data_IF_384586524775
#
_entry.id   IF_384586524775
#
_cell.length_a   1.000
_cell.length_b   1.000
_cell.length_c   1.000
_cell.angle_alpha   90.00
_cell.angle_beta   90.00
_cell.angle_gamma   90.00
#
_symmetry.space_group_name_H-M   'P 1'
#
loop_
_entity.id
_entity.type
_entity.pdbx_description
1 polymer ?
#
# COMPACT_ATOMS: atom_id res chain seq x y z
N UNK A 1 -11.09 -26.80 4.50
CA UNK A 1 -10.11 -26.03 5.72
C UNK A 1 -9.81 -24.27 5.81
N UNK A 2 -10.60 -24.01 6.70
CA UNK A 2 -10.76 -22.82 6.99
C UNK A 2 -9.57 -22.07 6.86
N UNK A 3 -9.28 -20.95 6.25
CA UNK A 3 -7.87 -20.70 6.43
C UNK A 3 -7.76 -19.78 8.12
N UNK A 4 -6.41 -20.00 8.83
CA UNK A 4 -6.36 -19.48 9.89
C UNK A 4 -5.83 -17.96 9.79
N UNK A 5 -6.35 -17.03 9.52
CA UNK A 5 -5.76 -15.83 8.94
C UNK A 5 -4.93 -15.29 9.96
N UNK A 6 -5.38 -15.03 11.46
CA UNK A 6 -4.41 -15.01 12.63
C UNK A 6 -3.11 -15.63 11.81
N UNK A 7 -2.70 -16.44 12.21
CA UNK A 7 -1.28 -17.25 11.13
C UNK A 7 -0.68 -17.05 10.11
N UNK A 8 -1.66 -16.48 9.24
CA UNK A 8 -1.63 -15.87 8.07
C UNK A 8 -0.81 -14.97 8.19
N UNK A 9 -1.18 -13.99 8.83
CA UNK A 9 -0.89 -12.73 9.15
C UNK A 9 0.48 -12.78 9.99
N UNK A 10 1.02 -13.94 10.94
CA UNK A 10 2.06 -13.95 11.37
C UNK A 10 3.34 -13.87 10.66
N UNK A 11 2.84 -15.16 9.55
CA UNK A 11 3.85 -15.92 8.57
C UNK A 11 4.13 -14.73 7.24
N UNK A 12 2.98 -13.91 6.99
CA UNK A 12 3.54 -13.12 6.85
C UNK A 12 4.35 -11.91 6.85
N UNK A 13 3.76 -11.30 8.25
CA UNK A 13 5.07 -10.54 8.91
C UNK A 13 6.11 -11.05 9.08
N UNK A 14 6.19 -12.57 9.50
CA UNK A 14 7.63 -13.33 9.43
C UNK A 14 8.08 -12.97 8.38
N UNK A 15 8.09 -13.44 7.14
CA UNK A 15 7.86 -13.42 5.67
C UNK A 15 9.30 -12.26 5.64
N UNK A 16 8.35 -10.79 5.66
CA UNK A 16 9.12 -9.34 5.20
C UNK A 16 9.97 -9.31 6.35
N UNK A 17 9.92 -9.57 7.36
CA UNK A 17 10.82 -9.45 8.37
C UNK A 17 12.32 -10.58 7.95
N UNK A 18 12.14 -11.16 7.48
CA UNK A 18 12.98 -12.23 7.06
C UNK A 18 13.91 -12.13 5.64
N UNK A 19 12.91 -11.78 4.78
CA UNK A 19 13.17 -11.00 3.43
C UNK A 19 13.98 -9.67 3.96
N UNK A 20 13.87 -8.74 4.73
CA UNK A 20 14.56 -7.86 4.37
C UNK A 20 15.85 -8.04 5.25
N UNK A 21 16.08 -8.85 6.32
CA UNK A 21 17.24 -9.07 7.14
C UNK A 21 18.00 -10.28 6.12
N UNK A 22 17.75 -10.87 4.92
CA UNK A 22 18.38 -11.63 4.25
C UNK A 22 18.97 -10.51 3.04
N UNK A 23 17.78 -9.13 2.67
CA UNK A 23 18.69 -8.12 2.25
C UNK A 23 20.03 -7.73 2.68
N UNK A 24 19.62 -7.33 4.21
CA UNK A 24 20.64 -6.88 5.04
C UNK A 24 20.72 -5.42 4.43
N UNK A 25 22.36 -4.86 4.98
CA UNK A 25 23.06 -3.65 4.78
C UNK A 25 23.13 -3.30 3.39
N UNK A 26 24.12 -4.46 2.59
CA UNK A 26 24.55 -4.20 1.66
C UNK A 26 23.16 -4.12 0.25
N UNK A 27 22.32 -5.13 0.16
CA UNK A 27 21.31 -5.74 -0.55
C UNK A 27 20.03 -4.31 -0.20
N UNK A 28 19.59 -3.64 0.71
CA UNK A 28 19.07 -2.57 1.19
C UNK A 28 19.48 -1.00 0.43
N UNK A 29 20.93 -1.30 0.40
CA UNK A 29 21.63 0.12 -0.32
C UNK A 29 22.08 -0.24 -1.88
N UNK A 30 22.11 -1.67 -2.62
CA UNK A 30 21.86 -1.67 -3.63
C UNK A 30 20.32 -1.77 -4.51
N UNK A 31 19.30 -1.49 -3.23
CA UNK A 31 18.28 -1.06 -4.28
C UNK A 31 18.27 0.09 -4.00
N UNK A 32 18.44 1.08 -3.30
CA UNK A 32 18.34 2.34 -2.90
C UNK A 32 19.44 2.79 -4.21
N UNK A 33 19.94 2.05 -4.47
CA UNK A 33 21.06 2.71 -5.86
C UNK A 33 20.45 2.51 -6.78
N UNK A 34 19.73 1.32 -7.04
CA UNK A 34 19.31 1.24 -8.10
C UNK A 34 17.84 1.91 -8.15
N UNK A 35 16.76 2.96 -7.22
CA UNK A 35 16.19 3.21 -7.39
C UNK A 35 16.25 4.72 -7.94
N UNK A 36 17.47 4.92 -7.81
CA UNK A 36 18.22 6.37 -8.34
C UNK A 36 18.14 6.68 -9.57
N UNK A 37 17.74 5.39 -10.77
CA UNK A 37 17.56 5.42 -12.36
C UNK A 37 16.91 6.14 -12.57
N UNK A 38 15.61 6.63 -11.49
CA UNK A 38 14.07 7.32 -11.46
C UNK A 38 14.45 8.83 -11.05
N UNK A 39 14.10 9.47 -11.50
CA UNK A 39 13.87 10.82 -10.95
C UNK A 39 12.59 11.09 -11.06
N UNK A 40 11.83 10.52 -10.01
CA UNK A 40 10.19 10.82 -9.68
C UNK A 40 10.12 12.64 -8.83
N UNK A 41 10.79 13.17 -8.42
CA UNK A 41 10.31 13.88 -7.66
C UNK A 41 9.86 15.35 -7.92
N UNK A 42 10.22 15.19 -9.83
CA UNK A 42 9.41 16.40 -10.20
C UNK A 42 7.80 15.72 -10.21
N UNK A 43 7.21 14.96 -10.25
CA UNK A 43 5.76 14.24 -10.48
C UNK A 43 5.36 14.57 -9.28
N UNK A 44 5.72 13.91 -8.31
CA UNK A 44 4.93 14.93 -6.84
C UNK A 44 5.08 16.37 -6.28
N UNK A 45 6.49 17.03 -7.08
CA UNK A 45 6.55 18.35 -7.02
C UNK A 45 5.06 19.08 -7.48
N UNK A 46 4.92 18.81 -9.16
CA UNK A 46 3.79 19.03 -9.87
C UNK A 46 2.08 18.51 -9.10
N UNK A 47 2.33 17.79 -8.22
CA UNK A 47 0.98 17.83 -7.61
C UNK A 47 0.59 16.04 -8.28
N UNK A 48 1.61 15.38 -8.80
CA UNK A 48 1.34 14.15 -9.03
C UNK A 48 1.38 12.89 -8.48
N UNK A 49 1.32 11.48 -8.03
CA UNK A 49 1.10 10.37 -7.44
C UNK A 49 2.04 10.06 -7.83
N UNK A 50 2.48 8.96 -7.10
CA UNK A 50 3.42 7.98 -7.34
C UNK A 50 3.01 6.45 -6.56
N UNK A 51 2.91 5.32 -7.52
CA UNK A 51 2.27 4.22 -6.95
C UNK A 51 3.10 3.47 -6.90
N UNK A 52 3.83 2.72 -6.12
CA UNK A 52 4.46 1.29 -5.97
C UNK A 52 4.07 -0.26 -5.59
N UNK A 53 4.67 -1.25 -5.91
CA UNK A 53 4.23 -2.44 -5.68
C UNK A 53 4.60 -2.58 -4.37
N UNK A 54 4.43 -3.46 -3.49
CA UNK A 54 4.98 -3.65 -2.08
C UNK A 54 4.89 -5.56 -1.37
N UNK A 55 4.53 -6.17 -2.84
CA UNK A 55 4.56 -7.72 -2.76
C UNK A 55 6.37 -8.08 -3.14
N UNK A 56 7.35 -8.94 -2.33
CA UNK A 56 8.52 -9.39 -2.81
C UNK A 56 9.30 -8.57 -3.06
N UNK A 57 10.15 -8.02 -1.61
CA UNK A 57 11.15 -6.66 -2.12
C UNK A 57 12.51 -6.92 -2.55
N UNK A 58 12.82 -8.28 -2.44
CA UNK A 58 13.96 -8.39 -3.30
C UNK A 58 13.82 -8.12 -4.94
N UNK A 59 12.49 -8.57 -5.63
CA UNK A 59 12.22 -8.01 -6.74
C UNK A 59 11.85 -6.87 -7.12
N UNK A 60 11.19 -6.04 -6.09
CA UNK A 60 10.64 -5.20 -6.31
C UNK A 60 10.90 -3.67 -5.05
N UNK A 61 11.81 -4.18 -4.62
CA UNK A 61 12.51 -3.01 -3.66
C UNK A 61 13.23 -1.77 -3.94
N UNK A 62 13.84 -1.68 -5.50
CA UNK A 62 14.18 -0.67 -5.47
C UNK A 62 12.93 0.45 -6.92
N UNK A 63 11.77 -0.41 -7.10
CA UNK A 63 10.90 1.02 -7.15
C UNK A 63 10.32 1.31 -5.93
N UNK A 64 10.45 0.38 -4.63
CA UNK A 64 10.01 1.38 -3.27
C UNK A 64 10.73 2.34 -2.93
N UNK A 65 11.98 1.87 -3.28
CA UNK A 65 13.55 2.82 -3.39
C UNK A 65 13.08 3.83 -3.95
N UNK A 66 12.64 3.92 -5.48
CA UNK A 66 12.50 5.32 -6.40
C UNK A 66 11.27 6.03 -5.68
N UNK A 67 10.15 5.55 -4.95
CA UNK A 67 8.97 6.49 -4.65
C UNK A 67 9.90 7.01 -3.25
N UNK A 68 10.80 6.33 -2.63
CA UNK A 68 11.04 7.12 -1.26
C UNK A 68 12.10 7.95 -1.36
N UNK A 69 13.27 8.08 -2.84
CA UNK A 69 13.78 9.39 -3.33
C UNK A 69 12.91 10.32 -3.52
N UNK A 70 11.93 10.03 -4.58
CA UNK A 70 11.43 10.58 -4.88
C UNK A 70 10.34 11.79 -4.04
N UNK A 71 9.75 11.04 -2.64
CA UNK A 71 9.43 11.79 -1.54
C UNK A 71 10.44 12.66 -0.90
N UNK A 72 11.53 12.05 -0.27
CA UNK A 72 13.09 12.93 0.61
C UNK A 72 12.93 13.97 -0.83
N UNK A 73 12.93 13.96 -2.29
CA UNK A 73 13.70 14.94 -2.61
C UNK A 73 12.55 15.90 -3.53
N UNK A 74 11.37 15.79 -3.13
CA UNK A 74 10.03 16.57 -3.79
C UNK A 74 10.34 18.05 -2.73
N UNK A 75 10.97 18.09 -1.62
CA UNK A 75 10.90 19.62 -0.87
C UNK A 75 9.63 19.70 0.00
N UNK A 76 9.15 18.79 -0.08
CA UNK A 76 7.19 18.98 0.35
C UNK A 76 8.02 18.46 2.18
N UNK A 77 7.28 19.09 3.00
CA UNK A 77 7.17 18.97 4.46
C UNK A 77 6.24 17.56 5.52
N UNK A 78 5.39 17.33 4.49
CA UNK A 78 4.38 16.22 4.38
C UNK A 78 4.81 15.42 3.06
N UNK A 79 4.68 14.24 3.69
CA UNK A 79 4.55 12.94 2.44
C UNK A 79 3.35 11.95 3.73
N UNK A 80 2.14 11.82 2.43
CA UNK A 80 0.94 10.77 2.75
C UNK A 80 1.42 9.50 2.13
N UNK A 81 1.64 8.55 2.57
CA UNK A 81 2.04 7.14 1.93
C UNK A 81 0.32 6.26 2.57
N UNK A 82 -0.38 6.36 1.53
CA UNK A 82 -2.16 5.51 1.21
C UNK A 82 -1.62 4.07 0.96
N UNK A 83 -1.98 3.17 1.90
CA UNK A 83 -1.57 1.84 1.71
C UNK A 83 -3.23 1.46 1.49
N UNK A 84 -3.51 0.16 1.02
CA UNK A 84 -4.38 -0.74 1.76
C UNK A 84 -4.30 -1.47 2.81
N UNK A 85 -5.75 -1.49 3.57
CA UNK A 85 -5.99 -2.28 4.32
C UNK A 85 -6.43 -3.85 4.55
N UNK A 86 -5.37 -4.61 4.62
CA UNK A 86 -5.53 -6.02 4.60
C UNK A 86 -6.59 -6.91 5.79
N UNK A 87 -7.54 -7.84 5.11
CA UNK A 87 -8.76 -8.34 5.94
C UNK A 87 -8.12 -9.63 6.87
N UNK A 88 -7.53 -9.25 7.48
CA UNK A 88 -6.43 -10.37 8.50
C UNK A 88 -6.94 -10.74 9.66
N UNK A 89 -8.27 -10.51 9.80
CA UNK A 89 -9.40 -11.34 10.78
C UNK A 89 -10.56 -11.98 10.27
N UNK A 90 -10.89 -13.10 11.12
CA UNK A 90 -12.33 -13.79 10.65
C UNK A 90 -13.36 -12.49 10.02
N UNK A 91 -13.45 -11.52 11.29
CA UNK A 91 -14.30 -10.31 10.89
C UNK A 91 -14.10 -9.29 9.89
N UNK A 92 -12.51 -9.25 9.85
CA UNK A 92 -12.58 -8.01 9.06
C UNK A 92 -12.84 -8.84 6.97
N UNK A 93 -12.90 -10.16 7.24
CA UNK A 93 -12.88 -10.86 5.73
C UNK A 93 -14.45 -11.02 5.64
N UNK A 94 -14.94 -11.37 6.81
CA UNK A 94 -17.06 -11.46 6.87
C UNK A 94 -17.10 -10.08 5.87
N UNK A 95 -16.67 -8.91 6.39
CA UNK A 95 -17.01 -7.36 6.26
C UNK A 95 -16.66 -7.24 4.71
N UNK A 96 -15.38 -7.40 4.67
CA UNK A 96 -14.77 -7.67 2.82
C UNK A 96 -15.57 -8.57 1.99
N UNK A 97 -16.30 -9.38 2.40
CA UNK A 97 -17.22 -10.82 1.25
C UNK A 97 -18.30 -10.05 1.65
N UNK A 98 -19.03 -9.49 2.75
CA UNK A 98 -20.61 -9.23 2.44
C UNK A 98 -20.14 -7.66 1.40
N UNK A 99 -19.75 -6.94 1.73
CA UNK A 99 -19.65 -5.82 0.89
C UNK A 99 -19.48 -5.71 -0.36
N UNK A 100 -18.02 -7.11 -0.81
CA UNK A 100 -18.33 -7.52 -2.02
C UNK A 100 -19.46 -8.34 -2.98
N UNK A 101 -20.11 -9.03 -1.53
CA UNK A 101 -21.46 -8.95 -2.34
C UNK A 101 -22.78 -7.98 -2.60
N UNK A 102 -22.28 -6.55 -2.40
CA UNK A 102 -23.03 -5.70 -2.22
C UNK A 102 -24.18 -5.18 -0.87
N UNK A 103 -23.34 -5.89 -0.10
CA UNK A 103 -23.35 -5.09 1.61
C UNK A 103 -22.96 -3.76 1.80
N UNK A 104 -23.78 -2.97 2.34
CA UNK A 104 -23.59 -1.87 2.59
C UNK A 104 -21.59 -1.94 3.25
N UNK A 105 -20.95 -0.94 3.19
CA UNK A 105 -19.68 -0.49 4.39
C UNK A 105 -20.08 -0.19 5.46
N UNK A 106 -21.51 0.63 5.38
CA UNK A 106 -21.86 0.74 7.04
C UNK A 106 -22.19 0.56 8.23
N UNK A 107 -22.90 -1.04 7.43
CA UNK A 107 -23.02 -1.98 8.52
C UNK A 107 -21.75 -2.71 9.25
N UNK A 108 -20.64 -2.59 9.33
CA UNK A 108 -19.52 -2.79 9.45
C UNK A 108 -18.77 -1.78 10.11
N UNK A 109 -18.06 -2.39 11.46
CA UNK A 109 -17.07 -1.38 12.69
C UNK A 109 -16.00 -1.22 11.69
N UNK A 110 -15.60 -1.52 10.61
CA UNK A 110 -13.79 -1.42 9.67
C UNK A 110 -14.43 -0.03 8.83
N UNK A 111 -15.53 0.07 8.51
CA UNK A 111 -15.24 1.30 7.31
C UNK A 111 -15.16 2.16 7.83
N UNK A 112 -13.97 2.73 6.80
CA UNK A 112 -13.03 4.22 7.24
C UNK A 112 -12.21 3.98 6.86
N UNK A 113 -11.29 5.28 7.06
CA UNK A 113 -9.52 5.39 7.07
C UNK A 113 -9.31 5.12 8.47
N UNK A 114 -7.77 4.29 8.74
CA UNK A 114 -7.11 4.55 9.63
C UNK A 114 -5.79 4.90 9.28
N UNK A 115 -4.91 5.21 10.59
CA UNK A 115 -3.35 5.44 10.14
C UNK A 115 -3.02 6.13 11.35
N UNK A 116 -1.71 6.66 10.89
CA UNK A 116 -1.08 7.96 11.90
C UNK A 116 -1.96 8.96 12.76
N UNK A 117 -2.00 8.48 13.89
CA UNK A 117 -2.36 10.14 14.52
C UNK A 117 -4.08 10.16 14.51
N UNK A 118 -4.93 9.19 14.10
CA UNK A 118 -5.81 8.90 13.85
C UNK A 118 -6.47 8.18 15.81
N UNK A 119 -6.98 8.55 16.31
CA UNK A 119 -7.39 7.95 17.08
C UNK A 119 -8.14 6.98 17.35
N UNK A 120 -8.22 6.14 18.15
CA UNK A 120 -9.72 5.40 18.22
C UNK A 120 -9.61 3.52 18.67
N UNK A 121 -10.48 2.84 18.75
CA UNK A 121 -10.28 1.37 19.13
C UNK A 121 -10.23 0.54 17.89
N UNK A 122 -9.49 1.30 16.64
CA UNK A 122 -9.81 0.63 15.15
C UNK A 122 -8.00 0.37 15.13
N UNK A 123 -7.34 0.03 15.08
CA UNK A 123 -5.65 -0.07 14.87
C UNK A 123 -5.34 -1.31 14.15
N UNK A 124 -6.12 -1.65 13.60
CA UNK A 124 -5.51 -3.35 12.88
C UNK A 124 -4.46 -3.01 11.60
N UNK A 125 -4.57 -1.39 11.24
CA UNK A 125 -3.29 -1.00 10.32
C UNK A 125 -1.85 -0.94 11.09
N UNK A 126 -1.80 -1.14 12.32
CA UNK A 126 -0.44 -1.67 12.70
C UNK A 126 0.27 -2.82 12.23
N UNK A 127 -0.68 -3.74 12.47
CA UNK A 127 -0.66 -5.30 12.15
C UNK A 127 -0.49 -5.26 10.45
N UNK A 128 -0.59 -4.33 9.66
CA UNK A 128 -0.72 -4.58 8.45
C UNK A 128 0.53 -4.51 7.74
N UNK A 129 1.49 -5.17 6.96
CA UNK A 129 2.43 -5.93 5.96
C UNK A 129 2.38 -4.71 4.84
N UNK A 130 1.82 -4.47 4.07
CA UNK A 130 2.10 -3.38 3.34
C UNK A 130 2.99 -2.40 3.13
N UNK A 131 3.01 -1.79 4.34
CA UNK A 131 3.79 -0.56 4.37
C UNK A 131 5.45 -1.21 5.16
N UNK A 132 5.85 -2.08 5.57
CA UNK A 132 6.81 -2.67 5.77
C UNK A 132 8.26 -2.38 4.86
N UNK A 133 8.00 -2.86 3.77
CA UNK A 133 9.26 -2.35 2.97
C UNK A 133 9.17 -1.31 2.64
N UNK A 134 8.30 -0.19 2.48
CA UNK A 134 8.53 1.32 2.39
C UNK A 134 9.08 1.98 4.01
N UNK A 135 8.59 1.53 5.20
CA UNK A 135 8.92 1.96 6.30
C UNK A 135 10.17 1.74 6.34
N UNK A 136 11.05 0.25 5.91
CA UNK A 136 12.28 -0.43 6.10
C UNK A 136 13.05 0.86 5.07
N UNK A 137 12.80 1.08 3.80
CA UNK A 137 13.86 1.97 2.41
C UNK A 137 13.64 3.24 2.79
N UNK A 138 13.18 3.72 3.93
CA UNK A 138 12.67 5.17 4.11
C UNK A 138 13.44 5.55 5.18
N UNK A 139 13.66 4.59 6.55
CA UNK A 139 14.27 4.60 7.44
C UNK A 139 15.34 4.71 7.23
N UNK A 140 16.02 3.49 6.38
CA UNK A 140 17.23 3.22 5.77
C UNK A 140 18.17 5.10 4.86
N UNK A 141 17.36 5.08 4.24
CA UNK A 141 17.44 6.10 3.20
C UNK A 141 17.86 7.54 4.13
N UNK A 142 16.97 8.10 5.08
CA UNK A 142 16.78 8.83 5.89
C UNK A 142 18.41 8.62 6.79
N UNK A 143 18.13 7.78 7.60
CA UNK A 143 19.71 7.33 8.45
C UNK A 143 20.92 7.59 7.18
N UNK A 144 20.86 7.25 5.93
CA UNK A 144 21.89 6.95 4.86
C UNK A 144 22.70 8.43 4.97
N UNK A 145 21.02 9.92 4.47
CA UNK A 145 21.26 11.24 4.04
C UNK A 145 21.64 11.93 5.34
N UNK A 146 21.84 11.27 6.85
CA UNK A 146 22.28 11.82 8.15
C UNK A 146 20.94 12.76 8.08
N UNK A 147 19.84 12.97 7.68
CA UNK A 147 18.20 14.24 7.91
C UNK A 147 18.23 13.74 9.19
N UNK A 148 18.06 14.95 9.86
CA UNK A 148 17.36 15.17 11.01
C UNK A 148 16.22 15.38 11.02
N UNK A 149 15.39 14.65 12.46
CA UNK A 149 13.73 15.02 12.25
C UNK A 149 13.39 15.71 11.94
N UNK A 150 14.02 17.75 11.89
CA UNK A 150 13.03 18.69 11.42
C UNK A 150 13.91 18.85 10.08
N UNK A 151 14.48 18.22 9.20
CA UNK A 151 14.82 17.74 7.89
C UNK A 151 14.25 17.13 6.91
N UNK A 152 13.34 15.77 7.72
CA UNK A 152 12.84 14.55 7.31
C UNK A 152 11.27 15.19 7.31
N UNK A 153 10.69 14.89 6.14
CA UNK A 153 9.26 15.22 5.87
C UNK A 153 8.97 14.18 6.94
N UNK A 154 7.65 14.84 6.85
CA UNK A 154 6.46 13.78 8.14
C UNK A 154 5.94 12.74 7.35
N UNK A 155 6.20 11.63 7.36
CA UNK A 155 5.77 10.37 7.09
C UNK A 155 4.14 10.46 7.37
N UNK A 156 3.08 10.65 6.69
CA UNK A 156 1.31 10.08 7.46
C UNK A 156 1.33 9.02 7.32
N UNK A 157 0.90 7.80 7.40
CA UNK A 157 0.09 6.82 6.85
C UNK A 157 -0.94 6.64 7.09
N UNK A 158 -1.80 6.12 5.72
CA UNK A 158 -3.72 6.37 5.36
C UNK A 158 -3.91 4.81 5.21
N UNK A 159 -5.02 4.32 5.71
CA UNK A 159 -5.50 2.80 5.51
C UNK A 159 -6.71 2.48 5.52
N UNK A 160 -7.59 3.56 3.82
CA UNK A 160 -8.96 3.15 3.66
C UNK A 160 -8.98 1.50 3.40
N UNK A 161 -10.32 1.26 4.08
CA UNK A 161 -10.78 0.10 4.15
C UNK A 161 -12.38 0.11 3.88
N UNK A 162 -12.77 -0.73 3.09
CA UNK A 162 -14.57 -0.91 2.88
C UNK A 162 -14.90 -0.07 2.04
N UNK A 163 -14.01 0.56 1.17
CA UNK A 163 -14.67 1.98 0.13
C UNK A 163 -15.87 1.47 -1.03
N UNK A 164 -16.04 0.34 -1.21
CA UNK A 164 -17.27 -0.41 -1.26
C UNK A 164 -17.43 0.20 -3.32
N UNK A 165 -16.41 0.90 -4.05
CA UNK A 165 -16.29 1.52 -5.27
C UNK A 165 -17.01 2.96 -4.88
N UNK A 166 -17.27 3.56 -3.80
CA UNK A 166 -17.54 4.66 -3.93
C UNK A 166 -16.73 5.48 -2.58
N UNK A 167 -15.11 5.58 -3.19
CA UNK A 167 -14.40 6.32 -1.69
C UNK A 167 -14.49 7.74 -1.45
N UNK A 168 -15.99 8.29 -1.97
CA UNK A 168 -16.23 9.65 -1.51
C UNK A 168 -17.40 9.44 -0.05
N UNK A 169 -17.75 8.43 -0.32
CA UNK A 169 -18.57 7.94 1.02
C UNK A 169 -18.06 7.45 1.95
N UNK A 170 -16.24 7.11 2.22
CA UNK A 170 -15.34 6.87 3.06
C UNK A 170 -15.35 7.84 4.03
N UNK A 171 -15.75 6.93 5.55
CA UNK A 171 -15.75 8.05 6.50
C UNK A 171 -14.44 8.34 6.91
N UNK A 172 -14.25 9.64 7.04
CA UNK A 172 -12.88 10.13 6.67
C UNK A 172 -12.11 10.81 6.13
N UNK A 173 -12.67 10.63 4.71
CA UNK A 173 -12.20 10.80 2.77
C UNK A 173 -11.61 12.55 2.94
N UNK A 174 -12.63 13.63 3.57
CA UNK A 174 -12.93 14.67 3.92
C UNK A 174 -11.60 14.79 4.28
N UNK A 175 -11.39 14.64 5.48
CA UNK A 175 -9.99 14.61 6.22
C UNK A 175 -8.94 14.61 5.89
N UNK A 176 -8.65 12.82 4.92
CA UNK A 176 -7.70 12.89 3.85
C UNK A 176 -7.38 13.85 2.50
N UNK A 177 -8.38 14.30 2.16
CA UNK A 177 -8.73 15.40 1.25
C UNK A 177 -7.99 16.72 2.09
N UNK A 178 -8.26 16.84 3.20
CA UNK A 178 -7.66 18.07 3.66
C UNK A 178 -6.12 17.97 4.12
N UNK A 179 -5.73 16.86 4.46
CA UNK A 179 -4.42 16.37 4.77
C UNK A 179 -3.58 16.57 3.68
N UNK A 180 -3.78 15.94 2.05
CA UNK A 180 -3.21 15.33 1.48
C UNK A 180 -2.51 17.15 0.41
N UNK A 181 -3.61 18.20 0.73
CA UNK A 181 -3.24 19.41 0.34
C UNK A 181 -1.92 19.90 0.29
N UNK A 182 -1.51 19.83 0.84
CA UNK A 182 -0.48 20.17 1.43
C UNK A 182 1.03 18.93 1.45
N UNK A 183 0.61 18.19 1.23
CA UNK A 183 1.58 16.63 1.05
C UNK A 183 1.38 15.94 -0.21
N UNK A 184 2.81 15.66 -0.53
CA UNK A 184 3.06 14.85 -1.79
C UNK A 184 2.56 13.29 -1.55
N UNK A 185 2.16 12.82 -2.44
CA UNK A 185 1.00 11.30 -1.85
C UNK A 185 1.97 10.21 -2.71
N UNK A 186 2.07 9.04 -1.94
CA UNK A 186 2.32 7.94 -2.34
C UNK A 186 1.72 6.65 -2.10
N UNK A 187 1.44 5.83 -3.01
CA UNK A 187 0.50 4.94 -2.64
C UNK A 187 1.17 2.92 -3.12
N UNK A 188 0.79 2.54 -2.35
CA UNK A 188 0.96 0.82 -2.79
C UNK A 188 0.13 0.68 -3.55
N UNK A 189 0.47 -0.36 -4.93
CA UNK A 189 0.12 -0.62 -5.94
C UNK A 189 -0.51 -2.52 -5.23
N UNK A 190 -1.70 -2.61 -5.07
CA UNK A 190 -1.83 -3.74 -4.56
C UNK A 190 -2.69 -4.31 -6.43
N UNK A 191 -2.00 -4.34 -7.15
CA UNK A 191 -2.89 -5.25 -8.80
C UNK A 191 -3.43 -6.02 -8.57
N UNK A 192 -3.29 -7.16 -7.29
CA UNK A 192 -4.04 -8.57 -6.93
C UNK A 192 -4.90 -8.80 -6.12
N UNK A 193 -5.87 -7.94 -5.57
CA UNK A 193 -6.41 -8.33 -3.70
C UNK A 193 -6.82 -9.53 -3.59
N UNK A 194 -6.96 -10.19 -2.32
CA UNK A 194 -7.19 -11.43 -2.00
C UNK A 194 -8.96 -11.48 -2.30
N UNK A 195 -9.47 -10.54 -2.82
CA UNK A 195 -10.91 -10.76 -3.87
C UNK A 195 -11.13 -9.63 -4.69
N UNK A 196 -10.53 -9.88 -5.34
CA UNK A 196 -10.67 -9.27 -7.02
C UNK A 196 -11.31 -7.63 -6.77
N UNK A 197 -10.33 -6.91 -7.04
CA UNK A 197 -10.13 -5.58 -7.14
C UNK A 197 -10.95 -4.71 -6.37
N UNK A 198 -11.30 -3.15 -6.97
CA UNK A 198 -12.04 -2.26 -6.37
C UNK A 198 -13.45 -2.30 -7.33
N UNK A 199 -14.69 -3.21 -7.37
CA UNK A 199 -15.71 -2.97 -7.80
C UNK A 199 -16.17 -3.98 -8.94
N UNK A 200 -15.01 -5.12 -8.84
CA UNK A 200 -16.18 -6.63 -9.16
C UNK A 200 -16.70 -7.36 -8.85
N UNK A 201 -17.85 -7.79 -9.24
CA UNK A 201 -19.06 -8.86 -9.09
C UNK A 201 -18.72 -9.64 -8.38
N UNK A 202 -19.64 -10.76 -7.75
CA UNK A 202 -19.58 -11.24 -6.91
C UNK A 202 -18.94 -12.64 -7.93
N UNK A 203 -19.48 -12.72 -9.19
CA UNK A 203 -19.45 -13.88 -10.19
C UNK A 203 -18.06 -13.48 -10.75
N UNK A 204 -17.31 -12.09 -10.58
CA UNK A 204 -15.75 -12.02 -11.00
C UNK A 204 -15.09 -12.22 -9.99
N UNK A 205 -15.16 -12.68 -8.71
CA UNK A 205 -14.37 -12.88 -7.66
C UNK A 205 -14.02 -14.26 -7.49
N UNK A 206 -12.65 -14.87 -7.41
CA UNK A 206 -12.17 -15.83 -7.48
C UNK A 206 -11.41 -16.46 -6.34
N UNK A 207 -11.24 -17.75 -6.09
CA UNK A 207 -10.51 -18.35 -4.67
C UNK A 207 -9.18 -18.21 -5.30
N UNK A 208 -8.32 -18.41 -4.34
CA UNK A 208 -6.60 -18.26 -4.32
C UNK A 208 -6.21 -19.69 -4.99
N UNK A 209 -7.11 -20.26 -5.81
CA UNK A 209 -6.37 -21.63 -6.96
C UNK A 209 -5.68 -21.26 -8.53
N UNK A 210 -5.73 -22.26 -8.88
CA UNK A 210 -5.47 -22.12 -10.14
C UNK A 210 -6.05 -21.23 -11.17
N UNK A 211 -7.64 -21.01 -11.09
CA UNK A 211 -8.57 -20.36 -11.93
C UNK A 211 -7.84 -18.62 -11.31
N UNK A 212 -8.37 -18.42 -10.19
CA UNK A 212 -7.69 -17.23 -9.59
C UNK A 212 -6.51 -16.63 -9.93
N UNK A 213 -5.39 -17.75 -9.99
CA UNK A 213 -4.11 -17.25 -10.59
C UNK A 213 -4.03 -16.98 -11.86
N UNK A 214 -4.66 -17.77 -12.77
CA UNK A 214 -4.91 -17.15 -14.13
C UNK A 214 -5.83 -15.53 -14.55
N UNK A 215 -6.70 -15.77 -13.87
CA UNK A 215 -7.34 -14.14 -13.68
C UNK A 215 -6.60 -13.18 -13.03
N UNK A 216 -5.33 -13.42 -12.40
CA UNK A 216 -4.35 -12.63 -12.07
C UNK A 216 -3.65 -12.58 -12.90
N UNK A 217 -2.95 -13.24 -13.61
CA UNK A 217 -2.01 -12.72 -14.54
C UNK A 217 -2.57 -12.25 -15.56
N UNK A 218 -3.93 -12.50 -15.90
CA UNK A 218 -4.58 -11.63 -17.46
C UNK A 218 -4.70 -10.45 -16.89
N UNK A 219 -5.25 -9.96 -15.40
CA UNK A 219 -5.21 -8.24 -15.27
C UNK A 219 -4.24 -7.54 -15.09
N UNK A 220 -3.04 -8.44 -14.36
CA UNK A 220 -1.64 -7.73 -14.86
C UNK A 220 -0.53 -7.43 -16.24
N UNK A 221 -1.30 -8.74 -16.63
CA UNK A 221 -0.94 -8.42 -18.10
C UNK A 221 -1.66 -7.08 -19.17
N UNK A 222 -2.56 -7.42 -18.65
CA UNK A 222 -3.62 -6.47 -19.58
C UNK A 222 -3.25 -4.45 -19.14
N UNK A 223 -3.03 -4.76 -17.61
CA UNK A 223 -2.55 -3.21 -16.98
C UNK A 223 -1.04 -2.97 -17.93
N UNK A 224 -0.40 -3.81 -17.77
CA UNK A 224 1.31 -3.62 -18.52
C UNK A 224 0.65 -3.07 -20.06
N UNK A 225 -0.28 -3.91 -20.38
CA UNK A 225 -0.78 -3.55 -22.07
C UNK A 225 -0.83 -1.97 -21.98
N UNK A 226 -1.89 -1.55 -21.21
CA UNK A 226 -2.35 -0.16 -21.06
C UNK A 226 -1.52 0.82 -20.61
N UNK A 227 -0.26 0.36 -19.91
CA UNK A 227 1.07 1.71 -20.00
C UNK A 227 1.37 1.44 -20.82
N UNK A 228 2.33 0.77 -21.54
CA UNK A 228 2.92 0.35 -22.71
C UNK A 228 2.13 1.08 -23.91
N UNK A 229 1.06 1.50 -23.98
CA UNK A 229 0.14 2.35 -24.89
C UNK A 229 0.36 3.48 -24.38
N UNK A 230 0.72 3.73 -23.41
CA UNK A 230 0.65 5.03 -22.82
C UNK A 230 -0.88 5.89 -23.03
N UNK A 231 -2.02 5.01 -22.50
CA UNK A 231 -3.18 5.33 -22.60
C UNK A 231 -3.75 5.08 -20.90
N UNK A 232 -3.59 6.24 -20.39
CA UNK A 232 -3.51 7.06 -18.99
C UNK A 232 -3.77 8.10 -18.82
#
# INVERSE_FOLDING_TARGET
MELDRDQLQKDIIALYTRDHAELGASGTLDHLERGRQWDLSGALRSGGVLVFPHAGVKDCGYQIAACVHAALDSGADKVVVISVLHAFTADMEAARRAVANGGKPSDWPYWGIQGTGIDGPRQEWRSDHALMSWRHFWNAEVRRRGLSPERTPQMIERYPYLAGGKPEELPGIDALAELVKDAVIVSTADPFHHGIGYGDTPENAFHHDAAGLKRAQAVIEDGIRILGAGDY
#
